data_IF_249752292675
#
_entry.id   IF_249752292675
#
_cell.length_a   1.000
_cell.length_b   1.000
_cell.length_c   1.000
_cell.angle_alpha   90.00
_cell.angle_beta   90.00
_cell.angle_gamma   90.00
#
_symmetry.space_group_name_H-M   'P 1'
#
loop_
_entity.id
_entity.type
_entity.pdbx_description
1 polymer ?
#
# COMPACT_ATOMS: atom_id res chain seq x y z
N UNK A 1 10.05 -16.85 -11.90
CA UNK A 1 9.15 -16.82 -10.40
C UNK A 1 7.80 -16.92 -10.36
N UNK A 2 7.36 -16.45 -11.83
CA UNK A 2 5.63 -16.01 -11.69
C UNK A 2 4.68 -16.62 -12.68
N UNK A 3 5.51 -17.48 -13.22
CA UNK A 3 4.78 -18.24 -14.67
C UNK A 3 4.19 -19.76 -14.31
N UNK A 4 4.13 -20.12 -12.99
CA UNK A 4 4.63 -21.39 -12.19
C UNK A 4 2.52 -21.52 -11.33
N UNK A 5 1.81 -20.57 -11.41
CA UNK A 5 0.88 -20.14 -10.83
C UNK A 5 -0.56 -20.40 -11.92
N UNK A 6 0.05 -20.40 -13.13
CA UNK A 6 -1.28 -20.64 -14.07
C UNK A 6 -2.40 -19.48 -13.82
N UNK A 7 -2.41 -18.52 -13.25
CA UNK A 7 -3.31 -17.00 -13.03
C UNK A 7 -1.55 -15.77 -13.43
N UNK A 8 -1.28 -15.86 -14.51
CA UNK A 8 -0.45 -14.94 -14.57
C UNK A 8 -0.83 -13.52 -14.42
N UNK A 9 -1.46 -12.57 -13.59
CA UNK A 9 -2.08 -11.10 -13.36
C UNK A 9 -1.09 -10.27 -13.93
N UNK A 10 -1.29 -9.38 -15.30
CA UNK A 10 -1.08 -8.95 -15.46
C UNK A 10 -0.21 -7.67 -14.42
N UNK A 11 0.76 -7.15 -14.52
CA UNK A 11 1.43 -5.89 -13.77
C UNK A 11 0.75 -4.75 -13.99
N UNK A 12 0.75 -4.41 -15.00
CA UNK A 12 -0.45 -3.12 -15.35
C UNK A 12 -1.56 -3.32 -14.83
N UNK A 13 -2.20 -4.73 -14.80
CA UNK A 13 -3.58 -4.30 -13.89
C UNK A 13 -2.78 -4.42 -12.50
N UNK A 14 -2.14 -5.43 -12.02
CA UNK A 14 -1.59 -5.00 -10.31
C UNK A 14 -1.78 -3.38 -9.94
N UNK A 15 -0.44 -2.97 -10.83
CA UNK A 15 -0.45 -1.51 -10.32
C UNK A 15 -1.85 -0.51 -10.72
N UNK A 16 -2.58 -0.71 -11.65
CA UNK A 16 -3.73 0.25 -11.96
C UNK A 16 -4.57 -0.15 -10.46
N UNK A 17 -5.06 -1.65 -9.87
CA UNK A 17 -5.90 -1.64 -8.81
C UNK A 17 -5.20 -0.78 -7.61
N UNK A 18 -4.04 -1.38 -7.30
CA UNK A 18 -3.15 -0.14 -6.44
C UNK A 18 -3.68 0.88 -6.72
N UNK A 19 -3.42 1.55 -7.45
CA UNK A 19 -3.71 3.38 -7.90
C UNK A 19 -4.67 3.28 -7.56
N UNK A 20 -5.77 2.62 -8.21
CA UNK A 20 -7.47 3.09 -7.46
C UNK A 20 -7.53 2.58 -5.68
N UNK A 21 -7.00 1.49 -5.48
CA UNK A 21 -7.45 1.73 -3.90
C UNK A 21 -5.91 2.63 -3.04
N UNK A 22 -5.43 3.20 -3.44
CA UNK A 22 -4.87 4.32 -2.99
C UNK A 22 -5.57 5.68 -2.85
N UNK A 23 -5.90 5.59 -4.22
CA UNK A 23 -7.24 6.76 -4.39
C UNK A 23 -7.97 7.14 -3.72
N UNK A 24 -8.90 5.29 -3.35
CA UNK A 24 -9.79 5.39 -2.22
C UNK A 24 -8.89 5.83 -0.89
N UNK A 25 -8.26 5.63 -0.63
CA UNK A 25 -7.38 6.01 0.96
C UNK A 25 -7.33 7.51 1.55
N UNK A 26 -7.41 7.84 -0.01
CA UNK A 26 -6.74 9.69 0.12
C UNK A 26 -8.65 10.22 0.99
N UNK A 27 -9.29 9.36 0.86
CA UNK A 27 -11.02 9.89 1.22
C UNK A 27 -11.01 9.81 2.85
N UNK A 28 -10.77 11.27 3.18
CA UNK A 28 -10.88 11.10 4.80
C UNK A 28 -12.14 10.56 5.94
N UNK A 29 -12.41 9.34 5.56
CA UNK A 29 -13.00 8.14 6.43
C UNK A 29 -12.25 7.62 7.56
N UNK A 30 -11.03 7.34 7.22
CA UNK A 30 -10.28 6.19 8.11
C UNK A 30 -8.98 6.81 8.47
N UNK A 31 -8.16 6.35 9.73
CA UNK A 31 -7.05 6.91 9.79
C UNK A 31 -6.20 6.44 8.91
N UNK A 32 -5.10 6.99 7.98
CA UNK A 32 -4.21 6.66 7.36
C UNK A 32 -4.82 5.06 5.98
N UNK A 33 -5.97 5.10 5.94
CA UNK A 33 -6.65 4.33 5.43
C UNK A 33 -6.71 2.95 5.44
N UNK A 34 -6.94 2.77 7.37
CA UNK A 34 -6.99 1.68 7.87
C UNK A 34 -8.67 0.90 7.66
N UNK A 35 -8.62 -0.41 7.28
CA UNK A 35 -9.43 -1.07 7.07
C UNK A 35 -10.39 -0.66 5.33
N UNK A 36 -10.79 0.85 5.64
CA UNK A 36 -10.89 1.18 3.78
C UNK A 36 -9.47 0.58 2.50
N UNK A 37 -8.53 0.82 3.07
CA UNK A 37 -7.76 -0.01 2.11
C UNK A 37 -7.81 -1.53 1.66
N UNK A 38 -7.65 -2.20 2.89
CA UNK A 38 -8.23 -3.43 3.42
C UNK A 38 -9.20 -4.11 2.18
N UNK A 39 -10.47 -3.28 2.34
CA UNK A 39 -11.46 -3.72 1.86
C UNK A 39 -11.35 -3.19 0.38
N UNK A 40 -10.70 -2.16 0.20
CA UNK A 40 -10.62 -1.76 -1.48
C UNK A 40 -9.83 -2.99 -2.24
N UNK A 41 -8.51 -3.25 -1.38
CA UNK A 41 -7.86 -4.24 -2.04
C UNK A 41 -8.87 -5.27 -2.61
N UNK A 42 -9.57 -6.08 -1.06
CA UNK A 42 -9.91 -7.39 -1.47
C UNK A 42 -11.00 -7.28 -2.14
N UNK A 43 -11.72 -6.33 -2.26
CA UNK A 43 -12.69 -6.42 -3.33
C UNK A 43 -12.11 -6.46 -4.70
N UNK A 44 -11.20 -5.37 -4.71
CA UNK A 44 -10.90 -4.80 -6.33
C UNK A 44 -9.98 -5.89 -6.77
N UNK A 45 -9.14 -6.68 -5.84
CA UNK A 45 -8.45 -8.00 -6.66
C UNK A 45 -9.59 -9.05 -6.64
N UNK A 46 -10.16 -8.98 -6.11
CA UNK A 46 -11.11 -10.74 -5.89
C UNK A 46 -11.97 -9.92 -7.40
N UNK A 47 -12.69 -8.71 -7.80
CA UNK A 47 -13.63 -8.26 -8.89
C UNK A 47 -12.86 -8.56 -10.24
N UNK A 48 -11.14 -8.31 -10.21
CA UNK A 48 -10.79 -7.90 -11.40
C UNK A 48 -9.97 -8.53 -11.69
N UNK A 49 -8.99 -9.19 -10.59
CA UNK A 49 -7.93 -9.60 -10.35
C UNK A 49 -7.93 -11.37 -10.33
N UNK A 50 -8.85 -11.83 -10.23
CA UNK A 50 -8.90 -13.20 -10.24
C UNK A 50 -9.02 -13.74 -8.80
N UNK A 51 -8.68 -13.16 -8.17
CA UNK A 51 -7.72 -13.57 -6.44
C UNK A 51 -9.29 -13.73 -5.57
N UNK A 52 -9.09 -14.95 -5.28
CA UNK A 52 -9.91 -15.60 -4.01
C UNK A 52 -10.65 -14.32 -3.00
N UNK A 53 -11.49 -13.90 -2.11
CA UNK A 53 -11.84 -12.90 -1.14
C UNK A 53 -10.77 -13.01 -0.12
N UNK A 54 -10.35 -14.27 0.09
CA UNK A 54 -9.44 -14.73 1.16
C UNK A 54 -7.91 -14.23 1.07
N UNK A 55 -7.55 -14.70 -0.07
CA UNK A 55 -6.46 -13.95 -1.21
C UNK A 55 -6.10 -12.93 -1.16
N UNK A 56 -7.34 -12.00 -1.33
CA UNK A 56 -7.48 -10.67 -1.23
C UNK A 56 -6.88 -9.39 -0.46
N UNK A 57 -7.48 -10.12 0.83
CA UNK A 57 -7.22 -9.62 2.26
C UNK A 57 -5.98 -10.40 2.87
N UNK A 58 -5.64 -11.63 2.13
CA UNK A 58 -4.34 -11.73 2.47
C UNK A 58 -3.21 -11.01 2.00
N UNK A 59 -3.21 -10.87 0.67
CA UNK A 59 -2.47 -9.53 -0.11
C UNK A 59 -2.41 -8.47 0.63
N UNK A 60 -4.05 -7.72 1.14
CA UNK A 60 -3.89 -6.73 1.64
C UNK A 60 -3.34 -6.02 3.00
N UNK A 61 -3.10 -7.25 3.91
CA UNK A 61 -2.36 -7.65 5.06
C UNK A 61 -1.32 -7.46 4.73
N UNK A 62 -0.35 -8.18 4.10
CA UNK A 62 0.92 -8.57 3.55
C UNK A 62 1.39 -7.05 2.96
N UNK A 63 0.53 -6.58 2.00
CA UNK A 63 1.29 -5.24 1.35
C UNK A 63 1.44 -4.00 2.70
N UNK A 64 0.38 -4.05 3.57
CA UNK A 64 0.65 -2.91 4.79
C UNK A 64 1.61 -3.03 5.73
N UNK A 65 1.97 -4.50 6.03
CA UNK A 65 3.03 -4.55 6.57
C UNK A 65 4.40 -4.70 6.02
N UNK A 66 4.38 -4.58 4.78
CA UNK A 66 5.93 -4.58 4.29
C UNK A 66 5.87 -3.26 4.17
N UNK A 67 4.99 -2.10 3.46
CA UNK A 67 4.95 -0.66 3.60
C UNK A 67 5.28 -0.17 5.09
N UNK A 68 4.65 -0.91 5.88
CA UNK A 68 4.62 -0.29 7.60
C UNK A 68 6.43 -0.64 7.83
N UNK A 69 7.00 -1.80 7.57
CA UNK A 69 8.67 -2.38 7.30
C UNK A 69 9.14 -1.69 6.70
N UNK A 70 8.69 -0.74 5.53
CA UNK A 70 10.04 -0.18 5.01
C UNK A 70 9.74 1.01 5.07
N UNK A 71 8.72 1.95 5.54
CA UNK A 71 8.92 3.03 6.13
C UNK A 71 9.14 3.47 7.63
N UNK A 72 9.04 2.82 8.50
CA UNK A 72 9.60 2.35 9.94
C UNK A 72 11.13 2.95 9.82
N UNK A 73 11.86 2.63 8.88
CA UNK A 73 13.34 3.79 9.59
C UNK A 73 13.03 4.99 9.21
N UNK A 74 12.15 5.44 8.50
CA UNK A 74 12.20 6.99 8.34
C UNK A 74 11.68 7.51 9.70
N UNK A 75 11.44 6.99 10.82
CA UNK A 75 10.86 7.39 12.08
C UNK A 75 12.04 8.02 12.32
N UNK A 76 13.21 7.17 12.56
CA UNK A 76 14.64 7.85 12.90
C UNK A 76 15.00 9.05 13.17
N UNK A 77 14.90 9.63 11.74
CA UNK A 77 15.06 11.05 11.00
C UNK A 77 14.06 12.35 11.41
N UNK A 78 13.07 11.71 11.97
CA UNK A 78 12.12 12.69 12.30
C UNK A 78 12.59 13.64 13.11
N UNK A 79 12.97 13.30 14.69
CA UNK A 79 13.69 14.28 15.59
C UNK A 79 14.61 15.48 14.90
N UNK A 80 15.68 14.82 13.91
CA UNK A 80 16.42 16.00 13.24
C UNK A 80 16.32 16.61 12.48
N UNK A 81 14.86 16.00 11.47
CA UNK A 81 14.06 17.03 10.45
C UNK A 81 13.55 18.31 11.13
N UNK A 82 13.19 18.14 12.61
CA UNK A 82 12.20 18.79 13.05
C UNK A 82 13.28 19.97 14.25
N UNK A 83 14.31 19.33 14.16
CA UNK A 83 15.12 20.39 15.09
C UNK A 83 15.60 21.35 14.04
N UNK A 84 15.37 21.71 12.80
CA UNK A 84 16.09 22.95 11.91
C UNK A 84 16.92 22.70 11.18
N UNK A 85 17.20 22.76 10.12
CA UNK A 85 18.71 23.56 9.26
C UNK A 85 19.10 24.43 9.56
N UNK A 86 19.93 24.93 10.57
CA UNK A 86 20.70 25.95 10.42
C UNK A 86 21.42 26.03 9.42
N UNK A 87 20.53 27.13 8.60
CA UNK A 87 21.44 27.84 7.24
C UNK A 87 22.52 28.38 7.52
N UNK A 88 23.57 28.38 7.46
CA UNK A 88 24.57 29.87 7.51
C UNK A 88 23.55 30.75 6.96
N UNK A 89 23.26 32.08 7.19
CA UNK A 89 23.29 33.23 6.77
C UNK A 89 24.32 33.70 6.23
N UNK A 90 24.79 33.60 4.92
CA UNK A 90 26.28 34.44 4.33
C UNK A 90 25.68 35.64 3.93
#
# INVERSE_FOLDING_TARGET
MLDDMDQTVPILLVGGLESISYFITLLPVSINGLGVQELSIAVLFSAYGGASQESGLTLAILYRTLMLFASLPGALFIPGMLAGEKQPQA
#
